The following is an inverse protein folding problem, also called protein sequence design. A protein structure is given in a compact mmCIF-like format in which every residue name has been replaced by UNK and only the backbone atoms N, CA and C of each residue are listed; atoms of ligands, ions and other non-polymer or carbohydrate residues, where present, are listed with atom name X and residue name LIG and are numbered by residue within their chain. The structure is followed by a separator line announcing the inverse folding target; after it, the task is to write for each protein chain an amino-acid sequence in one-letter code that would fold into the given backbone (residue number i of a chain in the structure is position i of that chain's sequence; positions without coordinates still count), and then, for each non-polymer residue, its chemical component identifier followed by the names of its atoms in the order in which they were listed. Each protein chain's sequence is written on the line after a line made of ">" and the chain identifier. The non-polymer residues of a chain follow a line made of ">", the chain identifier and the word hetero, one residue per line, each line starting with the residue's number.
data_IF_537347848468
#
_entry.id   IF_537347848468
#
_cell.length_a   1.000
_cell.length_b   1.000
_cell.length_c   1.000
_cell.angle_alpha   90.00
_cell.angle_beta   90.00
_cell.angle_gamma   90.00
#
_symmetry.space_group_name_H-M   'P 1'
#
loop_
_entity.id
_entity.type
_entity.pdbx_description
1 polymer ?
#
# COMPACT_ATOMS: atom_id res chain seq x y z
N UNK A 1 -2.56 6.36 -0.22
CA UNK A 1 -3.64 7.67 0.23
C UNK A 1 -4.55 7.73 -1.08
N UNK A 2 -4.16 8.02 -2.43
CA UNK A 2 -5.41 8.11 -3.62
C UNK A 2 -6.99 7.02 -3.07
N UNK A 3 -6.47 5.79 -2.67
CA UNK A 3 -7.59 4.81 -2.38
C UNK A 3 -8.42 4.65 -1.36
N UNK A 4 -7.42 5.33 -0.69
CA UNK A 4 -7.46 5.59 0.58
C UNK A 4 -8.68 6.95 0.77
N UNK A 5 -8.61 7.75 0.05
CA UNK A 5 -9.32 8.88 -0.31
C UNK A 5 -10.96 8.70 -0.74
N UNK A 6 -10.42 8.11 -1.66
CA UNK A 6 -11.91 8.04 -3.18
C UNK A 6 -12.80 6.93 -2.30
N UNK A 7 -12.45 5.57 -0.94
CA UNK A 7 -13.31 5.26 0.00
C UNK A 7 -14.26 5.61 0.82
N UNK A 8 -13.41 7.26 0.98
CA UNK A 8 -14.31 7.92 1.71
C UNK A 8 -15.80 8.52 1.12
N UNK A 9 -15.42 9.17 -0.34
CA UNK A 9 -16.45 9.19 -0.91
C UNK A 9 -17.51 8.58 -1.87
N UNK A 10 -17.44 7.26 -1.93
CA UNK A 10 -18.02 6.23 -2.49
C UNK A 10 -19.08 5.92 -1.65
N UNK A 11 -20.08 6.67 -0.99
CA UNK A 11 -21.47 6.16 0.25
C UNK A 11 -22.22 6.08 -0.36
N UNK A 12 -22.87 5.48 -1.21
CA UNK A 12 -24.04 5.46 -1.51
C UNK A 12 -24.21 3.90 -2.20
N UNK A 13 -25.22 2.73 -1.53
CA UNK A 13 -25.71 1.89 -2.16
C UNK A 13 -24.02 0.42 -1.66
N UNK A 14 -24.82 -0.11 -0.83
CA UNK A 14 -24.92 -1.85 -0.81
C UNK A 14 -25.72 -2.44 0.41
N UNK A 15 -27.00 -3.60 -0.40
CA UNK A 15 -27.32 -3.91 0.43
C UNK A 15 -26.79 -6.31 0.31
N UNK A 16 -27.10 -6.35 1.39
CA UNK A 16 -26.34 -8.12 1.55
C UNK A 16 -27.11 -9.11 1.26
N UNK A 17 -26.00 -10.30 0.48
CA UNK A 17 -26.39 -11.83 0.97
C UNK A 17 -25.83 -12.76 0.97
N UNK A 18 -26.45 -13.76 1.12
CA UNK A 18 -26.24 -14.30 2.30
C UNK A 18 -24.51 -16.27 2.41
N UNK A 19 -24.58 -16.62 3.50
CA UNK A 19 -23.77 -17.27 3.79
C UNK A 19 -23.92 -18.96 3.78
N UNK A 20 -23.43 -19.67 3.47
CA UNK A 20 -23.09 -21.07 3.56
C UNK A 20 -21.59 -21.68 3.96
N UNK A 21 -21.89 -23.08 4.71
CA UNK A 21 -21.31 -23.59 5.88
C UNK A 21 -20.27 -24.48 5.47
N UNK A 22 -19.22 -25.26 6.29
CA UNK A 22 -17.85 -25.88 5.88
C UNK A 22 -18.11 -27.08 5.87
N UNK A 23 -17.22 -28.08 5.65
CA UNK A 23 -16.81 -28.88 5.45
C UNK A 23 -15.16 -29.62 6.36
N UNK A 24 -15.03 -30.28 7.22
CA UNK A 24 -14.14 -31.84 7.92
C UNK A 24 -12.44 -31.15 7.87
N UNK A 25 -12.02 -31.35 8.83
CA UNK A 25 -10.20 -31.65 9.08
C UNK A 25 -10.05 -33.26 9.00
N UNK A 26 -8.66 -33.31 7.97
CA UNK A 26 -7.76 -34.48 8.88
C UNK A 26 -6.58 -34.32 9.59
N UNK A 27 -6.23 -35.30 9.71
CA UNK A 27 -5.78 -35.99 11.35
C UNK A 27 -4.09 -36.05 10.85
N UNK A 28 -3.32 -35.53 12.11
CA UNK A 28 -2.40 -35.57 11.95
C UNK A 28 -0.92 -36.58 12.13
N UNK A 29 -0.05 -36.84 11.57
CA UNK A 29 0.89 -37.75 11.97
C UNK A 29 2.05 -37.42 12.76
N UNK A 30 2.33 -37.51 13.40
CA UNK A 30 3.73 -37.46 14.27
C UNK A 30 5.12 -38.09 13.60
N UNK A 31 6.40 -37.82 13.51
CA UNK A 31 7.44 -37.75 12.69
C UNK A 31 7.93 -37.43 13.88
N UNK A 32 8.95 -37.91 14.36
CA UNK A 32 10.33 -38.32 15.14
C UNK A 32 11.80 -37.87 14.34
N UNK A 33 12.27 -36.44 14.72
CA UNK A 33 13.61 -35.76 14.51
C UNK A 33 13.87 -36.21 15.54
N UNK A 34 15.34 -36.55 14.68
CA UNK A 34 16.57 -36.50 15.82
C UNK A 34 17.77 -35.49 15.66
N UNK A 35 17.85 -34.58 17.11
CA UNK A 35 18.58 -33.37 17.19
C UNK A 35 19.73 -33.73 17.10
N UNK A 36 20.26 -32.85 15.89
CA UNK A 36 21.99 -32.65 15.98
C UNK A 36 22.34 -31.39 16.33
N UNK A 37 23.35 -30.94 17.18
CA UNK A 37 23.49 -29.96 18.01
C UNK A 37 24.52 -29.44 16.96
N UNK A 38 23.86 -28.23 16.31
CA UNK A 38 24.90 -27.74 15.59
C UNK A 38 26.31 -26.70 16.20
N UNK A 39 27.80 -26.55 16.15
CA UNK A 39 28.54 -26.02 16.56
C UNK A 39 28.41 -24.51 16.76
N UNK A 40 28.18 -23.69 17.31
CA UNK A 40 28.42 -22.63 17.76
C UNK A 40 29.34 -21.84 16.24
N UNK A 41 28.86 -21.13 16.09
CA UNK A 41 29.56 -20.29 14.81
C UNK A 41 29.43 -18.62 15.13
N UNK A 42 30.27 -17.94 15.50
CA UNK A 42 30.12 -16.60 15.88
C UNK A 42 29.26 -15.66 15.04
N UNK A 43 28.49 -15.12 15.28
CA UNK A 43 27.20 -14.11 14.41
C UNK A 43 28.00 -13.33 13.31
N UNK A 44 28.20 -13.83 12.15
CA UNK A 44 28.72 -12.77 11.44
C UNK A 44 28.07 -11.26 11.26
N UNK A 45 27.63 -10.13 11.35
CA UNK A 45 27.57 -9.12 11.81
C UNK A 45 26.24 -8.89 10.75
N UNK A 46 25.21 -8.44 11.43
CA UNK A 46 23.57 -8.64 11.44
C UNK A 46 23.91 -7.75 9.99
N UNK A 47 23.22 -7.48 8.51
CA UNK A 47 23.39 -6.63 7.48
C UNK A 47 22.52 -5.68 8.30
N UNK A 48 23.06 -4.22 8.13
CA UNK A 48 21.82 -3.10 8.61
C UNK A 48 21.16 -3.27 8.14
N UNK A 49 19.84 -2.83 8.67
CA UNK A 49 18.64 -2.68 8.17
C UNK A 49 18.77 -1.11 7.48
N UNK A 50 18.11 -1.20 6.41
CA UNK A 50 18.07 0.38 5.27
C UNK A 50 16.30 0.79 5.50
N UNK A 51 16.38 1.67 6.18
CA UNK A 51 15.42 2.41 6.60
C UNK A 51 15.06 4.09 5.71
N UNK A 52 14.03 4.11 5.24
CA UNK A 52 13.76 5.60 5.09
C UNK A 52 11.95 5.61 5.36
N UNK A 53 12.34 6.83 5.84
CA UNK A 53 10.63 7.72 5.74
C UNK A 53 10.51 9.26 5.05
N UNK A 54 9.62 9.06 4.27
CA UNK A 54 8.90 10.39 4.02
C UNK A 54 7.65 10.76 4.20
N UNK A 55 8.29 12.03 4.86
CA UNK A 55 6.99 12.94 5.00
C UNK A 55 6.52 13.51 3.67
N UNK A 56 4.77 13.76 3.69
CA UNK A 56 3.89 14.60 2.96
C UNK A 56 3.29 15.73 3.47
N UNK A 57 2.91 16.59 2.72
CA UNK A 57 1.93 17.21 2.80
C UNK A 57 0.28 16.83 2.17
N UNK A 58 -0.91 17.03 2.36
CA UNK A 58 -2.03 17.12 1.64
C UNK A 58 -2.74 18.51 1.47
N UNK A 59 -2.25 18.83 0.22
CA UNK A 59 -3.33 20.28 -0.06
C UNK A 59 -4.13 20.63 -0.84
N UNK A 60 -5.16 21.09 -0.74
CA UNK A 60 -6.21 21.89 -1.78
C UNK A 60 -5.47 22.33 -3.16
N UNK A 61 -6.24 22.45 -4.14
CA UNK A 61 -5.92 23.26 -4.58
C UNK A 61 -5.61 24.63 -4.83
N UNK A 62 -6.10 25.22 -3.93
CA UNK A 62 -5.96 26.74 -3.64
C UNK A 62 -4.39 26.61 -2.91
N UNK A 63 -3.55 25.79 -2.94
CA UNK A 63 -2.72 25.60 -1.90
C UNK A 63 -3.18 25.35 -0.55
N UNK A 64 -3.84 25.65 0.04
CA UNK A 64 -4.63 25.39 1.89
C UNK A 64 -4.00 24.04 2.02
N UNK A 65 -3.10 23.41 3.26
CA UNK A 65 -3.00 22.58 3.67
C UNK A 65 -4.28 21.87 4.26
N UNK A 66 -4.40 20.98 3.71
CA UNK A 66 -5.78 19.79 4.77
C UNK A 66 -4.61 18.65 5.32
N UNK A 67 -3.60 18.70 5.50
CA UNK A 67 -3.04 17.81 6.69
C UNK A 67 -1.79 17.49 6.17
N UNK A 68 -1.20 15.94 6.61
CA UNK A 68 0.02 15.35 6.80
C UNK A 68 0.14 14.23 7.13
N UNK A 69 0.95 13.42 6.43
CA UNK A 69 1.71 11.97 6.98
C UNK A 69 3.25 11.73 6.97
N UNK A 70 2.86 10.62 7.47
CA UNK A 70 4.41 9.96 7.02
C UNK A 70 4.27 8.55 5.64
N UNK A 71 4.85 7.89 5.06
CA UNK A 71 5.55 6.58 4.92
C UNK A 71 6.97 6.08 4.95
N UNK A 72 7.13 5.19 5.68
CA UNK A 72 8.36 4.83 6.32
C UNK A 72 8.56 3.28 5.49
N UNK A 73 9.70 2.54 5.06
CA UNK A 73 9.92 1.41 4.18
C UNK A 73 11.23 0.90 4.96
N UNK A 74 11.25 0.04 5.93
CA UNK A 74 12.56 -0.89 6.57
C UNK A 74 12.70 -2.03 5.35
N UNK A 75 14.01 -2.28 5.14
CA UNK A 75 14.51 -3.29 5.08
C UNK A 75 15.70 -3.96 5.78
N UNK A 76 14.80 -5.30 6.08
CA UNK A 76 16.10 -5.72 6.81
C UNK A 76 16.31 -7.50 5.91
N UNK A 77 17.17 -8.40 6.60
CA UNK A 77 17.81 -9.63 5.76
C UNK A 77 16.51 -10.64 5.50
N UNK A 78 15.39 -9.91 6.93
CA UNK A 78 13.74 -10.88 6.66
C UNK A 78 13.14 -10.34 5.56
N UNK A 79 13.05 -9.33 4.91
CA UNK A 79 11.94 -8.78 4.15
C UNK A 79 11.90 -7.25 3.93
N UNK A 80 10.63 -6.81 4.21
CA UNK A 80 10.27 -5.23 4.14
C UNK A 80 9.13 -5.00 5.17
N UNK A 81 9.16 -3.90 5.82
CA UNK A 81 7.81 -3.48 6.65
C UNK A 81 7.70 -2.22 6.07
N UNK A 82 6.64 -2.17 5.93
CA UNK A 82 6.12 -0.54 5.55
C UNK A 82 4.98 -0.25 6.19
N UNK A 83 5.15 1.18 7.27
CA UNK A 83 4.17 2.25 7.55
C UNK A 83 3.61 3.03 6.99
N UNK A 84 2.66 3.28 7.03
CA UNK A 84 1.83 4.96 6.26
C UNK A 84 0.83 5.09 7.36
N UNK A 85 1.07 6.38 7.56
CA UNK A 85 0.47 7.43 8.36
C UNK A 85 -0.54 8.72 7.69
N UNK A 86 -1.87 8.93 7.78
CA UNK A 86 -2.16 9.99 7.42
C UNK A 86 -3.07 10.58 8.05
N UNK A 87 -2.74 11.98 8.68
CA UNK A 87 -3.95 13.09 9.24
C UNK A 87 -4.36 13.63 8.17
N UNK A 88 -5.64 14.25 7.56
CA UNK A 88 -5.90 14.91 6.84
C UNK A 88 -7.48 15.57 6.94
N UNK A 89 -7.71 16.85 6.93
CA UNK A 89 -9.75 17.84 7.10
C UNK A 89 -9.88 17.63 5.41
N UNK A 90 -10.69 17.41 5.13
CA UNK A 90 -11.40 17.71 3.40
C UNK A 90 -12.94 18.13 4.44
N UNK A 91 -12.98 19.58 4.03
CA UNK A 91 -14.77 20.19 3.99
C UNK A 91 -15.63 19.17 4.67
N UNK A 92 -15.95 19.04 5.48
CA UNK A 92 -16.74 18.12 6.04
C UNK A 92 -16.74 17.16 7.00
N UNK A 93 -15.22 16.92 6.82
CA UNK A 93 -14.96 15.28 7.66
C UNK A 93 -13.53 15.09 7.69
N UNK A 94 -12.69 14.48 8.77
CA UNK A 94 -11.43 14.52 9.05
C UNK A 94 -11.45 12.35 8.33
N UNK A 95 -10.02 12.52 8.02
CA UNK A 95 -9.69 11.49 7.90
C UNK A 95 -8.09 11.20 8.12
N UNK A 96 -8.29 9.95 9.18
CA UNK A 96 -7.30 9.62 10.20
C UNK A 96 -6.95 8.00 9.74
N UNK A 97 -6.10 7.85 8.54
CA UNK A 97 -5.44 5.98 9.03
C UNK A 97 -4.26 5.95 8.79
N UNK A 98 -4.13 4.52 9.35
CA UNK A 98 -2.82 4.04 9.42
C UNK A 98 -2.57 2.40 8.64
N UNK A 99 -1.46 2.48 7.81
CA UNK A 99 -1.53 1.51 7.61
C UNK A 99 -0.07 0.97 7.97
N UNK A 100 -0.20 -0.70 7.89
CA UNK A 100 0.79 -1.48 7.91
C UNK A 100 1.70 -3.04 7.34
N UNK A 101 2.33 -3.06 6.55
CA UNK A 101 2.64 -3.87 5.73
C UNK A 101 4.14 -4.35 5.90
N UNK A 102 3.86 -5.84 5.57
CA UNK A 102 4.96 -6.80 5.71
C UNK A 102 4.76 -7.40 4.31
N UNK A 103 6.54 -7.90 3.75
CA UNK A 103 6.49 -8.78 2.17
C UNK A 103 7.87 -8.78 2.57
N UNK A 104 7.96 -9.66 1.56
CA UNK A 104 9.34 -10.81 1.51
C UNK A 104 10.72 -9.69 0.90
N UNK A 105 11.67 -9.98 0.44
CA UNK A 105 12.65 -9.44 -0.34
C UNK A 105 12.62 -9.22 -1.34
N UNK A 106 11.53 -10.13 -2.53
CA UNK A 106 11.18 -9.34 -3.38
C UNK A 106 9.64 -8.90 -3.26
N UNK A 107 9.70 -8.54 -2.53
CA UNK A 107 8.32 -7.44 -2.35
C UNK A 107 6.84 -8.47 -3.03
N UNK A 108 7.03 -9.62 -2.44
CA UNK A 108 5.81 -10.05 -2.29
C UNK A 108 5.08 -10.07 -1.13
N UNK A 109 3.69 -9.50 -0.53
CA UNK A 109 3.02 -9.05 0.30
C UNK A 109 2.50 -10.38 1.21
N UNK A 110 3.19 -10.12 2.26
CA UNK A 110 2.67 -11.15 3.70
C UNK A 110 1.57 -10.78 4.53
N UNK A 111 1.29 -9.77 4.92
CA UNK A 111 0.54 -8.69 5.72
C UNK A 111 0.15 -7.23 4.98
N UNK A 112 -1.10 -7.00 5.58
CA UNK A 112 -1.56 -5.60 5.45
C UNK A 112 -2.56 -5.43 6.32
N UNK A 113 -2.30 -4.53 7.33
CA UNK A 113 -3.14 -3.85 8.76
C UNK A 113 -3.58 -2.40 8.29
N UNK A 114 -4.70 -2.22 8.49
CA UNK A 114 -5.29 -0.76 8.34
C UNK A 114 -6.47 -0.36 9.39
N UNK A 115 -6.08 0.62 9.95
CA UNK A 115 -6.91 1.13 10.75
C UNK A 115 -7.26 2.91 10.67
N UNK A 116 -8.32 3.36 10.89
CA UNK A 116 -8.69 4.68 10.59
C UNK A 116 -10.00 5.10 10.55
N UNK A 117 -10.09 6.32 10.73
CA UNK A 117 -11.47 6.72 10.97
C UNK A 117 -11.55 7.96 9.60
N UNK A 118 -12.55 7.99 9.16
CA UNK A 118 -13.09 8.58 7.34
C UNK A 118 -14.72 9.24 8.42
N UNK A 119 -14.82 10.55 8.85
CA UNK A 119 -15.98 11.27 9.37
C UNK A 119 -16.83 10.09 10.00
N UNK A 120 -17.32 9.66 9.99
CA UNK A 120 -18.39 8.63 11.34
C UNK A 120 -18.19 7.51 11.09
N UNK A 121 -17.23 6.90 9.95
CA UNK A 121 -16.66 5.76 9.75
C UNK A 121 -15.40 5.13 9.86
N UNK A 122 -15.26 4.03 11.12
CA UNK A 122 -14.39 3.51 11.34
C UNK A 122 -14.13 1.97 10.66
N UNK A 123 -12.51 2.17 10.65
CA UNK A 123 -11.92 1.22 9.62
C UNK A 123 -11.23 -0.24 10.76
N UNK A 124 -11.29 -1.04 10.18
CA UNK A 124 -10.08 -1.94 11.14
C UNK A 124 -10.16 -3.21 10.50
N UNK A 125 -9.36 -3.14 9.96
CA UNK A 125 -8.90 -4.62 8.57
C UNK A 125 -7.36 -5.23 8.91
N UNK A 126 -7.38 -6.33 8.80
CA UNK A 126 -6.39 -7.31 8.16
C UNK A 126 -6.02 -7.99 7.01
N UNK A 127 -5.56 -8.09 6.01
CA UNK A 127 -5.52 -8.97 5.15
C UNK A 127 -3.67 -9.89 5.64
N UNK A 128 -4.24 -10.81 5.32
CA UNK A 128 -3.04 -11.65 5.05
C UNK A 128 -2.90 -12.61 3.83
N UNK A 129 -1.69 -13.31 3.38
CA UNK A 129 -1.57 -13.59 2.02
C UNK A 129 -0.75 -14.69 2.34
N UNK A 130 -1.18 -15.91 1.84
CA UNK A 130 -0.87 -17.45 1.55
C UNK A 130 -0.50 -17.80 0.23
N UNK A 131 0.83 -17.45 0.09
CA UNK A 131 1.11 -17.34 -1.45
C UNK A 131 1.03 -18.84 -1.77
N UNK A 132 0.97 -20.30 -1.05
CA UNK A 132 1.27 -21.49 -1.31
C UNK A 132 -0.55 -21.76 -1.30
N UNK A 133 -1.16 -21.22 -1.00
CA UNK A 133 -2.68 -21.56 -1.09
C UNK A 133 -2.91 -20.35 -2.46
N UNK A 134 -2.33 -19.62 -2.96
CA UNK A 134 -2.99 -18.42 -3.77
C UNK A 134 -3.97 -17.94 -3.42
N UNK A 135 -3.94 -17.25 -1.83
CA UNK A 135 -5.28 -16.80 -0.75
C UNK A 135 -4.92 -15.98 -0.48
N UNK A 136 -5.56 -14.72 -0.35
CA UNK A 136 -5.61 -13.37 0.96
C UNK A 136 -6.78 -13.86 1.56
N UNK A 137 -6.81 -13.73 2.98
CA UNK A 137 -7.67 -13.75 4.15
C UNK A 137 -7.87 -12.26 4.62
N UNK A 138 -9.11 -12.17 4.23
CA UNK A 138 -9.37 -10.49 4.96
C UNK A 138 -10.19 -10.97 6.29
N UNK A 139 -9.59 -10.12 7.20
CA UNK A 139 -10.42 -10.45 8.74
C UNK A 139 -10.66 -8.13 8.89
N UNK A 140 -11.95 -8.03 9.46
CA UNK A 140 -12.33 -6.85 10.03
C UNK A 140 -12.15 -6.96 11.38
N UNK A 141 -12.12 -5.89 11.96
CA UNK A 141 -11.66 -5.98 13.62
C UNK A 141 -11.44 -7.44 14.17
N UNK A 142 -11.58 -7.82 15.45
CA UNK A 142 -11.33 -8.84 16.24
C UNK A 142 -12.30 -9.94 15.97
N UNK A 143 -13.56 -9.31 15.95
CA UNK A 143 -14.61 -9.93 16.26
C UNK A 143 -15.56 -9.67 14.55
N UNK A 144 -15.06 -9.42 13.91
CA UNK A 144 -15.83 -8.96 12.50
C UNK A 144 -15.74 -10.27 11.02
N UNK A 145 -16.40 -9.66 10.13
CA UNK A 145 -16.54 -10.76 8.81
C UNK A 145 -15.15 -11.05 8.72
N UNK A 146 -14.84 -12.48 7.91
CA UNK A 146 -14.02 -13.09 7.13
C UNK A 146 -14.18 -12.88 5.23
N UNK A 147 -13.40 -12.87 4.75
CA UNK A 147 -13.41 -13.09 3.21
C UNK A 147 -12.08 -13.69 2.86
N UNK A 148 -12.32 -14.63 1.58
CA UNK A 148 -11.19 -14.85 1.20
C UNK A 148 -10.82 -14.66 -0.24
N UNK A 149 -10.10 -14.40 -1.16
CA UNK A 149 -9.66 -14.06 -2.41
C UNK A 149 -8.64 -14.67 -2.76
N UNK A 150 -9.04 -15.34 -4.27
CA UNK A 150 -8.13 -15.65 -4.91
C UNK A 150 -6.82 -14.51 -5.11
N UNK A 151 -5.59 -15.16 -5.19
CA UNK A 151 -4.75 -13.95 -5.57
C UNK A 151 -3.40 -14.43 -6.35
N UNK A 152 -2.70 -13.91 -7.20
CA UNK A 152 -1.37 -14.60 -7.40
C UNK A 152 -0.15 -14.75 -6.53
N UNK A 153 0.77 -15.81 -7.06
CA UNK A 153 1.61 -16.40 -6.18
C UNK A 153 2.88 -15.25 -5.54
N UNK A 154 2.83 -13.83 -5.99
CA UNK A 154 3.47 -13.18 -5.62
C UNK A 154 2.73 -11.62 -5.61
N UNK A 155 1.34 -11.39 -4.80
CA UNK A 155 0.70 -10.72 -4.52
C UNK A 155 1.31 -9.29 -4.24
N UNK A 156 0.93 -7.55 -4.63
CA UNK A 156 1.34 -6.37 -3.41
C UNK A 156 0.03 -5.78 -3.34
N UNK A 157 0.39 -5.53 -2.01
CA UNK A 157 -0.52 -5.00 -1.81
C UNK A 157 -0.34 -3.44 -2.07
N UNK A 158 -0.61 -2.59 -0.94
CA UNK A 158 -0.49 -0.55 -2.12
C UNK A 158 0.39 -0.40 -1.58
N UNK A 159 1.20 -0.34 -0.28
CA UNK A 159 2.45 0.12 0.33
C UNK A 159 3.18 -0.80 -0.55
N UNK A 160 3.88 -2.11 -0.54
CA UNK A 160 4.40 -3.00 -0.84
C UNK A 160 4.78 -2.62 -2.66
N UNK A 161 3.66 -2.10 -3.47
CA UNK A 161 3.15 -1.68 -4.49
C UNK A 161 4.06 -0.75 -4.93
N UNK A 162 3.89 0.08 -3.83
CA UNK A 162 4.74 1.80 -4.11
C UNK A 162 6.08 1.94 -3.86
N UNK A 163 6.50 0.68 -3.03
CA UNK A 163 8.29 0.08 -2.76
C UNK A 163 8.65 -0.45 -4.45
N UNK A 164 7.84 -1.34 -4.76
CA UNK A 164 7.95 -2.17 -5.83
C UNK A 164 8.14 -1.19 -7.18
N UNK A 165 7.44 -0.27 -7.32
CA UNK A 165 6.98 0.55 -8.58
C UNK A 165 8.44 1.85 -8.66
N UNK A 166 8.79 1.90 -7.22
CA UNK A 166 9.95 2.62 -7.54
C UNK A 166 11.20 1.75 -7.65
N UNK A 167 11.64 0.32 -7.41
CA UNK A 167 12.58 -0.79 -7.86
C UNK A 167 12.36 -1.04 -9.58
N UNK A 168 11.20 -0.83 -10.04
CA UNK A 168 11.01 -0.76 -11.65
C UNK A 168 11.48 0.68 -12.13
N UNK A 169 11.33 1.22 -11.52
CA UNK A 169 11.53 2.31 -12.20
C UNK A 169 12.89 3.12 -12.60
N UNK A 170 13.45 2.79 -11.11
CA UNK A 170 15.29 2.87 -10.97
C UNK A 170 15.87 1.86 -12.17
N UNK A 171 15.22 0.38 -12.41
CA UNK A 171 15.74 -0.50 -13.28
C UNK A 171 15.01 -0.18 -14.81
N UNK A 172 15.03 1.16 -14.59
CA UNK A 172 14.43 1.95 -16.04
C UNK A 172 13.09 0.62 -16.83
N UNK A 173 12.47 0.11 -15.80
CA UNK A 173 11.19 -0.55 -16.74
C UNK A 173 9.92 0.71 -15.65
N UNK A 174 8.31 -0.37 -16.36
CA UNK A 174 7.01 -0.29 -15.45
C UNK A 174 7.05 -1.32 -15.29
N UNK A 175 6.23 -1.29 -14.03
CA UNK A 175 5.58 -2.50 -13.27
C UNK A 175 4.29 -2.45 -14.27
N UNK A 176 4.03 -4.02 -14.54
CA UNK A 176 3.17 -4.57 -15.40
C UNK A 176 1.40 -4.15 -14.50
N UNK A 177 0.96 -4.14 -15.50
CA UNK A 177 -0.75 -3.93 -15.24
C UNK A 177 -0.92 -5.64 -14.26
N UNK A 178 -1.56 -5.55 -12.73
CA UNK A 178 -1.33 -6.21 -11.86
C UNK A 178 -3.14 -6.07 -11.05
N UNK A 179 -3.37 -6.80 -9.95
CA UNK A 179 -3.83 -6.82 -8.89
C UNK A 179 -3.02 -6.36 -7.61
N UNK A 180 -3.94 -4.87 -6.97
CA UNK A 180 -2.92 -4.65 -5.80
C UNK A 180 -4.09 -4.58 -4.69
N UNK A 181 -3.41 -4.84 -3.91
CA UNK A 181 -4.80 -5.22 -2.49
C UNK A 181 -4.53 -3.88 -1.65
N UNK A 182 -5.84 -3.80 -1.38
CA UNK A 182 -6.16 -2.35 -0.21
C UNK A 182 -7.08 -2.67 1.03
N UNK A 183 -7.28 -4.28 1.36
CA UNK A 183 -8.74 -4.10 1.82
C UNK A 183 -9.80 -5.02 0.81
N UNK A 184 -9.77 -4.53 -0.42
CA UNK A 184 -9.84 -5.18 -1.87
C UNK A 184 -8.61 -5.21 -2.64
N UNK A 185 -8.78 -6.13 -4.09
CA UNK A 185 -8.39 -6.17 -5.07
C UNK A 185 -8.43 -4.88 -6.09
N UNK A 186 -7.48 -4.13 -6.33
CA UNK A 186 -7.80 -3.20 -7.73
C UNK A 186 -7.09 -3.56 -8.52
N UNK A 187 -7.12 -3.45 -9.78
CA UNK A 187 -6.66 -3.21 -11.00
C UNK A 187 -5.50 -2.22 -11.08
N UNK A 188 -4.35 -1.98 -11.10
CA UNK A 188 -3.91 -1.32 -11.34
C UNK A 188 -2.83 -1.17 -12.63
N UNK A 189 -2.91 0.19 -13.20
CA UNK A 189 -1.88 -0.08 -14.49
C UNK A 189 -1.09 1.37 -14.43
N UNK A 190 0.15 1.55 -14.70
CA UNK A 190 0.83 2.57 -14.81
C UNK A 190 1.25 2.79 -16.19
N UNK A 191 1.49 4.26 -16.72
CA UNK A 191 1.72 4.36 -17.95
C UNK A 191 2.65 5.78 -17.75
N UNK A 192 3.64 5.97 -18.55
CA UNK A 192 4.71 6.70 -18.23
C UNK A 192 4.23 7.97 -19.37
N UNK A 193 4.35 8.83 -19.43
CA UNK A 193 3.62 10.19 -19.69
C UNK A 193 4.46 11.22 -19.61
N UNK A 194 6.04 11.18 -19.55
CA UNK A 194 7.70 12.08 -20.61
C UNK A 194 7.63 12.27 -18.70
N UNK A 195 8.83 13.57 -18.72
CA UNK A 195 8.93 14.37 -17.59
C UNK A 195 8.81 15.47 -17.55
N UNK A 196 8.53 16.33 -16.23
CA UNK A 196 8.40 17.23 -15.81
C UNK A 196 8.77 17.78 -15.11
N UNK A 197 9.29 19.24 -14.86
CA UNK A 197 9.65 20.32 -13.92
C UNK A 197 8.74 20.36 -12.51
N UNK A 198 8.54 19.99 -11.31
CA UNK A 198 7.56 19.68 -10.58
C UNK A 198 7.96 20.71 -9.13
N UNK A 199 7.42 21.71 -8.84
CA UNK A 199 7.69 22.19 -7.66
C UNK A 199 6.89 21.67 -6.92
N UNK A 200 8.12 21.31 -5.84
CA UNK A 200 8.19 20.51 -4.38
C UNK A 200 8.57 21.21 -3.53
N UNK A 201 8.23 21.75 -3.01
CA UNK A 201 8.76 22.55 -1.90
C UNK A 201 9.20 24.05 -2.58
N UNK A 202 10.03 24.68 -2.13
CA UNK A 202 11.27 25.83 -2.84
C UNK A 202 11.91 25.02 -3.95
N UNK A 203 12.27 23.67 -4.36
CA UNK A 203 12.75 23.25 -5.40
C UNK A 203 12.16 22.90 -6.50
N UNK A 204 12.28 23.05 -7.83
CA UNK A 204 11.66 22.26 -8.75
C UNK A 204 12.56 21.32 -9.88
N UNK A 205 12.78 20.37 -8.88
CA UNK A 205 13.65 19.66 -9.90
C UNK A 205 12.40 18.81 -11.27
N UNK A 206 13.70 18.24 -12.39
CA UNK A 206 12.98 17.25 -13.22
C UNK A 206 12.59 15.90 -12.83
N UNK A 207 11.14 15.47 -13.00
CA UNK A 207 10.39 14.77 -12.32
C UNK A 207 9.79 13.27 -13.82
N UNK A 208 9.54 12.05 -13.46
CA UNK A 208 8.92 11.02 -14.47
C UNK A 208 7.65 11.41 -13.61
N UNK A 209 6.59 11.88 -14.77
CA UNK A 209 4.84 11.87 -15.02
C UNK A 209 4.44 10.03 -15.02
N UNK A 210 3.84 10.12 -14.32
CA UNK A 210 3.03 8.77 -14.57
C UNK A 210 1.43 8.88 -14.23
N UNK A 211 0.64 8.19 -15.19
CA UNK A 211 -0.36 8.22 -15.15
C UNK A 211 -0.82 6.54 -14.55
N UNK A 212 -1.06 6.69 -13.44
CA UNK A 212 -1.81 5.57 -12.49
C UNK A 212 -3.58 5.27 -13.12
N UNK A 213 -4.15 4.27 -13.60
CA UNK A 213 -5.18 4.30 -13.43
C UNK A 213 -5.60 2.97 -12.43
N UNK A 214 -6.24 3.24 -11.07
CA UNK A 214 -6.80 2.04 -10.37
C UNK A 214 -8.15 1.65 -10.31
N UNK A 215 -8.42 1.07 -10.92
CA UNK A 215 -9.95 -0.11 -10.70
C UNK A 215 -10.14 -0.82 -9.36
N UNK A 216 -11.47 -0.50 -8.86
CA UNK A 216 -11.64 -1.44 -7.70
C UNK A 216 -13.68 -1.68 -7.84
N UNK A 217 -13.85 -2.44 -7.29
CA UNK A 217 -15.08 -2.44 -6.57
C UNK A 217 -16.05 -1.22 -6.33
N UNK A 218 -15.91 -0.71 -5.25
CA UNK A 218 -16.17 0.65 -5.28
C UNK A 218 -15.42 1.92 -5.86
N UNK A 219 -14.30 1.73 -6.81
CA UNK A 219 -13.63 2.74 -7.59
C UNK A 219 -13.02 2.87 -8.61
N UNK A 220 -12.90 3.67 -9.56
CA UNK A 220 -12.57 3.60 -10.53
C UNK A 220 -11.94 4.97 -10.94
N UNK A 221 -10.47 5.52 -11.07
CA UNK A 221 -9.61 6.44 -10.93
C UNK A 221 -8.51 6.88 -11.45
N UNK A 222 -8.21 7.63 -11.78
CA UNK A 222 -7.09 8.21 -12.68
C UNK A 222 -5.58 9.07 -11.85
N UNK A 223 -5.20 8.72 -11.57
CA UNK A 223 -4.08 9.82 -10.55
C UNK A 223 -2.50 10.35 -11.46
N UNK A 224 -2.21 11.42 -11.28
CA UNK A 224 -0.95 11.52 -11.62
C UNK A 224 0.19 11.36 -10.48
N UNK A 225 1.19 10.90 -11.14
CA UNK A 225 2.44 10.95 -9.90
C UNK A 225 3.74 10.66 -10.59
N UNK A 226 4.01 11.28 -9.83
CA UNK A 226 5.66 12.12 -9.87
C UNK A 226 6.72 11.71 -9.32
N UNK A 227 7.77 11.35 -9.63
CA UNK A 227 9.13 10.54 -9.19
C UNK A 227 10.51 10.83 -9.47
N UNK A 228 11.22 11.76 -8.55
CA UNK A 228 12.46 12.15 -9.17
C UNK A 228 13.14 11.34 -9.64
N UNK A 229 14.04 11.94 -10.45
CA UNK A 229 15.17 11.06 -11.65
C UNK A 229 16.43 10.68 -10.43
N UNK A 230 16.29 10.28 -9.47
CA UNK A 230 17.72 9.89 -8.65
C UNK A 230 17.83 8.28 -8.96
N UNK A 231 18.21 7.63 -8.05
CA UNK A 231 18.71 6.46 -7.90
C UNK A 231 17.90 5.66 -7.08
N UNK A 232 16.87 6.63 -6.16
CA UNK A 232 15.72 5.77 -5.63
C UNK A 232 14.76 5.91 -5.52
N UNK A 233 14.08 6.90 -7.35
CA UNK A 233 12.87 7.04 -7.46
C UNK A 233 12.05 7.95 -6.40
N UNK A 234 12.66 8.92 -5.96
CA UNK A 234 11.70 9.43 -4.92
C UNK A 234 10.44 10.27 -5.07
N UNK A 235 9.49 9.56 -4.26
CA UNK A 235 7.80 10.29 -4.55
C UNK A 235 8.25 11.52 -5.03
N UNK A 236 7.26 12.31 -5.39
CA UNK A 236 7.68 13.85 -5.53
C UNK A 236 6.14 14.22 -5.34
N UNK A 237 5.52 14.03 -6.13
CA UNK A 237 3.75 14.73 -5.90
C UNK A 237 3.09 13.60 -6.49
N UNK A 238 1.98 13.64 -5.85
CA UNK A 238 0.73 12.99 -6.54
C UNK A 238 -0.30 13.73 -6.66
N UNK A 239 -1.20 13.62 -8.00
CA UNK A 239 -1.88 14.58 -8.07
C UNK A 239 -3.45 13.71 -8.37
N UNK A 240 -4.52 14.02 -7.37
CA UNK A 240 -5.89 13.08 -7.43
C UNK A 240 -7.09 14.04 -7.44
N UNK A 241 -7.71 13.66 -9.05
CA UNK A 241 -8.86 13.95 -9.26
C UNK A 241 -9.85 13.56 -7.96
N UNK A 242 -10.83 14.26 -7.23
CA UNK A 242 -12.33 14.04 -6.80
C UNK A 242 -12.96 14.82 -7.53
N UNK A 243 -14.58 14.80 -7.26
CA UNK A 243 -15.41 15.78 -7.69
C UNK A 243 -15.56 17.40 -7.36
N UNK A 244 -14.97 17.52 -5.84
CA UNK A 244 -14.55 18.60 -5.78
C UNK A 244 -13.29 19.79 -6.31
N UNK A 245 -12.63 18.87 -7.31
CA UNK A 245 -10.86 19.32 -7.54
C UNK A 245 -10.00 18.61 -7.50
N UNK A 246 -8.83 18.67 -7.74
CA UNK A 246 -7.42 18.22 -7.50
C UNK A 246 -6.92 18.61 -6.34
N UNK A 247 -6.76 17.25 -5.64
CA UNK A 247 -6.50 17.68 -4.13
C UNK A 247 -4.45 16.61 -4.53
N UNK A 248 -3.41 17.47 -3.66
CA UNK A 248 -2.13 17.70 -4.20
C UNK A 248 -1.56 16.51 -2.78
N UNK A 249 -0.77 15.54 -3.41
CA UNK A 249 -0.40 14.79 -1.88
C UNK A 249 1.64 15.44 -2.56
N UNK A 250 2.57 16.24 -1.39
CA UNK A 250 3.42 16.62 -2.10
C UNK A 250 4.42 16.16 -0.89
N UNK A 251 5.58 15.19 -1.78
CA UNK A 251 6.34 14.62 -0.09
C UNK A 251 7.53 15.83 -0.22
N UNK A 252 7.82 16.07 0.90
CA UNK A 252 9.05 16.99 1.83
C UNK A 252 10.34 15.99 1.60
N UNK A 253 11.05 16.62 1.02
CA UNK A 253 12.71 16.54 1.20
C UNK A 253 13.40 17.14 2.42
#
# INVERSE_FOLDING_TARGET
>A
VAVSFLLGCSILAAQPKPVAAPPAKPKVTQTEARINTPTLALPAPEPKAKSETLHFNVNWPSGLSLGEGELTSTQTAQGWSFSFNVYAGIPGFGIVETARSKATTDLCSLSLSKEGSRGKKKVNEQTTFDSAKLTATRQTGKDGGKSEMRVSACVRDALTFIQFARRELAAGRLPAAQPVYYGAGYQTRLQYAGTQKVTAGKESPEADKLTGTIKGPASDLTIEMFFARDAARTPMLVRIPVAMGKFTVEFVR
#
